data_IF_990097167855
#
_entry.id   IF_990097167855
#
_cell.length_a   1.000
_cell.length_b   1.000
_cell.length_c   1.000
_cell.angle_alpha   90.00
_cell.angle_beta   90.00
_cell.angle_gamma   90.00
#
_symmetry.space_group_name_H-M   'P 1'
#
loop_
_entity.id
_entity.type
_entity.pdbx_description
1 polymer ?
#
# COMPACT_ATOMS: atom_id res chain seq x y z
N UNK A 1 5.18 11.28 -29.27
CA UNK A 1 5.24 10.31 -27.33
C UNK A 1 4.90 11.26 -25.91
N UNK A 2 3.82 10.57 -24.99
CA UNK A 2 2.94 11.14 -24.18
C UNK A 2 3.83 11.01 -22.82
N UNK A 3 4.38 12.11 -22.33
CA UNK A 3 4.81 12.00 -20.65
C UNK A 3 3.83 12.30 -20.16
N UNK A 4 4.17 11.64 -18.58
CA UNK A 4 3.10 11.81 -17.60
C UNK A 4 3.98 12.07 -16.34
N UNK A 5 3.77 13.19 -15.49
CA UNK A 5 4.80 13.42 -14.02
C UNK A 5 4.70 12.34 -13.03
N UNK A 6 4.34 11.31 -13.27
CA UNK A 6 3.95 9.85 -12.11
C UNK A 6 2.36 10.08 -11.41
N UNK A 7 1.41 10.45 -12.41
CA UNK A 7 0.37 10.62 -12.24
C UNK A 7 -0.34 9.68 -11.87
N UNK A 8 0.24 7.90 -12.03
CA UNK A 8 -0.17 7.00 -12.27
C UNK A 8 -1.30 6.73 -10.93
N UNK A 9 -0.77 7.07 -9.62
CA UNK A 9 -1.63 6.81 -8.89
C UNK A 9 -2.45 7.91 -8.13
N UNK A 10 -2.60 8.86 -8.72
CA UNK A 10 -3.50 10.30 -8.70
C UNK A 10 -4.17 10.50 -8.31
N UNK A 11 -5.11 9.29 -8.63
CA UNK A 11 -6.72 9.37 -8.30
C UNK A 11 -7.21 9.53 -6.95
N UNK A 12 -8.81 9.78 -6.75
CA UNK A 12 -8.81 10.17 -5.48
C UNK A 12 -9.41 8.85 -4.63
N UNK A 13 -9.54 7.89 -5.59
CA UNK A 13 -9.98 6.33 -5.26
C UNK A 13 -8.57 5.99 -4.90
N UNK A 14 -7.91 5.71 -5.24
CA UNK A 14 -6.57 5.30 -5.69
C UNK A 14 -5.52 5.82 -4.13
N UNK A 15 -6.04 6.84 -3.50
CA UNK A 15 -5.12 8.03 -2.75
C UNK A 15 -6.00 7.38 -1.66
N UNK A 16 -6.95 7.26 -1.50
CA UNK A 16 -8.18 6.68 -0.26
C UNK A 16 -7.62 5.37 0.20
N UNK A 17 -7.90 4.91 -0.92
CA UNK A 17 -7.58 2.86 -0.65
C UNK A 17 -6.26 2.93 -0.04
N UNK A 18 -5.43 3.58 -1.00
CA UNK A 18 -3.84 3.40 0.00
C UNK A 18 -4.08 3.92 1.30
N UNK A 19 -4.28 4.80 1.52
CA UNK A 19 -5.01 5.47 2.85
C UNK A 19 -5.34 4.53 3.80
N UNK A 20 -6.27 3.84 3.32
CA UNK A 20 -7.06 2.95 4.25
C UNK A 20 -6.14 1.76 4.54
N UNK A 21 -5.33 0.95 3.56
CA UNK A 21 -4.73 -0.21 3.62
C UNK A 21 -3.67 -0.15 4.31
N UNK A 22 -2.74 1.02 4.63
CA UNK A 22 -1.74 1.45 5.90
C UNK A 22 -2.24 1.16 6.75
N UNK A 23 -3.32 1.97 7.32
CA UNK A 23 -4.02 1.83 8.55
C UNK A 23 -4.52 0.61 8.88
N UNK A 24 -5.31 -0.26 7.65
CA UNK A 24 -5.06 -1.87 8.42
C UNK A 24 -3.85 -2.68 8.53
N UNK A 25 -2.67 -2.70 7.92
CA UNK A 25 -1.71 -2.99 8.21
C UNK A 25 -1.03 -2.85 9.35
N UNK A 26 -0.89 -1.69 9.83
CA UNK A 26 -0.62 -1.15 10.89
C UNK A 26 -1.02 -1.96 12.55
N UNK A 27 -2.58 -1.56 11.97
CA UNK A 27 -3.11 -2.34 12.84
C UNK A 27 -3.11 -3.39 13.08
N UNK A 28 -2.85 -4.27 12.26
CA UNK A 28 -2.66 -5.48 12.00
C UNK A 28 -1.86 -6.13 12.63
N UNK A 29 -0.59 -5.36 12.60
CA UNK A 29 0.48 -5.44 12.82
C UNK A 29 0.84 -5.42 14.48
N UNK A 30 0.31 -4.23 14.72
CA UNK A 30 0.06 -3.83 16.14
C UNK A 30 -0.72 -4.95 16.81
N UNK A 31 -1.86 -5.66 16.50
CA UNK A 31 -2.70 -6.53 17.21
C UNK A 31 -1.96 -7.84 17.04
N UNK A 32 -0.58 -7.84 17.13
CA UNK A 32 -0.08 -9.35 16.74
C UNK A 32 -0.40 -10.02 15.72
N UNK A 33 -1.70 -9.92 14.50
CA UNK A 33 -2.11 -10.36 13.25
C UNK A 33 -0.75 -10.01 12.13
N UNK A 34 -0.69 -11.47 11.39
CA UNK A 34 0.14 -11.39 10.43
C UNK A 34 -0.75 -9.95 9.27
N UNK A 35 0.25 -9.01 8.78
CA UNK A 35 -0.37 -7.94 8.05
C UNK A 35 -0.68 -8.14 6.56
N UNK A 36 -1.50 -7.93 6.11
CA UNK A 36 -2.08 -8.62 5.02
C UNK A 36 -1.00 -8.35 3.69
N UNK A 37 -0.27 -6.85 3.74
CA UNK A 37 0.31 -6.61 2.82
C UNK A 37 1.78 -6.99 3.08
N UNK A 38 2.63 -7.33 4.21
CA UNK A 38 3.68 -7.72 4.48
C UNK A 38 4.62 -8.62 3.38
N UNK A 39 5.62 -7.67 3.14
CA UNK A 39 7.20 -7.99 2.22
C UNK A 39 7.62 -8.97 2.93
N UNK A 40 7.77 -9.89 2.04
CA UNK A 40 8.48 -11.20 2.67
C UNK A 40 10.00 -10.66 1.64
N UNK A 41 11.30 -11.53 2.88
CA UNK A 41 12.52 -11.62 1.35
C UNK A 41 12.56 -12.74 0.36
N UNK A 42 12.99 -11.86 -0.27
CA UNK A 42 13.22 -12.66 -1.64
C UNK A 42 14.44 -13.95 -0.65
N UNK A 43 14.17 -14.85 -1.39
CA UNK A 43 14.68 -16.30 -0.95
C UNK A 43 15.82 -15.98 -2.41
N UNK A 44 17.01 -15.92 -1.95
CA UNK A 44 18.31 -15.88 -2.68
C UNK A 44 19.38 -17.28 -2.50
#
# INVERSE_FOLDING_TARGET
VVLLPHMGSATLEGRIDMGEKVIINIRAFFDGHRPPDRVLPLRT
#
